data_IF_582911287318
#
_entry.id   IF_582911287318
#
_cell.length_a   1.000
_cell.length_b   1.000
_cell.length_c   1.000
_cell.angle_alpha   90.00
_cell.angle_beta   90.00
_cell.angle_gamma   90.00
#
_symmetry.space_group_name_H-M   'P 1'
#
loop_
_entity.id
_entity.type
_entity.pdbx_description
1 polymer ?
#
# COMPACT_ATOMS: atom_id res chain seq x y z
N UNK A 1 38.65 -27.95 24.01
CA UNK A 1 38.62 -27.03 22.64
C UNK A 1 36.91 -26.54 22.00
N UNK A 2 36.49 -25.82 22.71
CA UNK A 2 35.18 -24.97 21.36
C UNK A 2 35.08 -23.67 20.78
N UNK A 3 34.67 -23.56 19.40
CA UNK A 3 34.87 -22.35 19.11
C UNK A 3 33.72 -21.06 19.18
N UNK A 4 34.29 -20.62 19.65
CA UNK A 4 33.64 -19.03 20.13
C UNK A 4 32.62 -18.57 18.92
N UNK A 5 31.71 -18.96 18.73
CA UNK A 5 30.71 -17.97 18.18
C UNK A 5 30.75 -16.63 17.44
N UNK A 6 31.44 -16.43 16.16
CA UNK A 6 31.97 -15.01 15.72
C UNK A 6 30.43 -13.86 15.89
N UNK A 7 30.79 -12.72 16.48
CA UNK A 7 30.06 -11.55 16.18
C UNK A 7 29.63 -11.36 14.65
N UNK A 8 28.35 -11.16 14.76
CA UNK A 8 27.27 -10.44 13.60
C UNK A 8 28.39 -8.97 13.55
N UNK A 9 28.94 -9.29 12.38
CA UNK A 9 29.11 -7.19 11.62
C UNK A 9 28.27 -6.97 11.51
N UNK A 10 28.41 -5.49 11.75
CA UNK A 10 27.46 -4.73 11.38
C UNK A 10 26.79 -4.32 9.80
N UNK A 11 25.90 -5.28 9.77
CA UNK A 11 24.96 -4.92 8.61
C UNK A 11 24.09 -3.58 9.12
N UNK A 12 24.31 -2.63 8.62
CA UNK A 12 23.33 -1.27 8.52
C UNK A 12 21.88 -1.62 6.95
N UNK A 13 20.85 -2.64 8.29
CA UNK A 13 19.84 -2.42 7.24
C UNK A 13 19.09 -1.20 6.98
N UNK A 14 18.37 -1.28 6.24
CA UNK A 14 17.42 0.10 6.22
C UNK A 14 17.22 0.59 6.80
N UNK A 15 16.96 1.69 7.59
CA UNK A 15 16.51 3.12 8.52
C UNK A 15 15.00 2.86 9.30
N UNK A 16 14.60 2.30 7.93
CA UNK A 16 12.62 1.80 8.29
C UNK A 16 12.66 0.55 8.81
N UNK A 17 13.80 -0.17 9.23
CA UNK A 17 13.42 -1.70 9.27
C UNK A 17 13.66 -1.49 11.35
N UNK A 18 12.91 -1.58 12.18
CA UNK A 18 12.76 -0.95 13.27
C UNK A 18 12.50 -2.74 13.52
N UNK A 19 13.41 -3.19 14.17
CA UNK A 19 13.03 -4.77 14.76
C UNK A 19 12.20 -4.44 15.90
N UNK A 20 10.54 -5.20 15.66
CA UNK A 20 10.22 -5.05 16.48
C UNK A 20 10.10 -6.11 17.28
N UNK A 21 10.53 -6.10 18.86
CA UNK A 21 10.28 -7.12 19.65
C UNK A 21 9.37 -7.31 20.19
N UNK A 22 8.91 -8.46 20.29
CA UNK A 22 7.13 -8.75 20.48
C UNK A 22 7.14 -8.90 21.95
N UNK A 23 6.79 -7.48 22.62
CA UNK A 23 6.18 -7.02 24.03
C UNK A 23 4.66 -7.67 24.21
N UNK A 24 5.03 -8.93 24.92
CA UNK A 24 2.57 -9.39 25.05
C UNK A 24 2.24 -8.45 26.04
N UNK A 25 2.29 -7.29 26.35
CA UNK A 25 1.57 -5.79 27.20
C UNK A 25 0.84 -5.32 26.63
N UNK A 26 -0.47 -5.20 26.57
CA UNK A 26 -1.30 -4.08 26.54
C UNK A 26 -1.46 -2.55 25.85
N UNK A 27 -2.52 -2.40 25.04
CA UNK A 27 -2.36 -1.00 24.31
C UNK A 27 -1.59 -0.46 23.44
N UNK A 28 -2.64 0.33 22.11
CA UNK A 28 -1.61 0.40 21.35
C UNK A 28 -1.12 2.04 21.12
N UNK A 29 -0.18 1.79 21.56
CA UNK A 29 0.89 2.57 21.36
C UNK A 29 1.15 3.33 20.22
N UNK A 30 0.87 4.80 20.37
CA UNK A 30 1.21 6.02 19.10
C UNK A 30 2.79 5.38 18.52
N UNK A 31 3.46 5.32 17.59
CA UNK A 31 4.99 4.86 17.11
C UNK A 31 4.91 6.42 16.55
N UNK A 32 5.88 7.20 16.75
CA UNK A 32 6.47 8.34 15.85
C UNK A 32 7.44 8.10 14.88
N UNK A 33 6.97 7.63 14.46
CA UNK A 33 8.29 7.14 12.83
C UNK A 33 8.34 8.36 12.68
N UNK A 34 9.55 9.03 11.97
CA UNK A 34 10.08 10.29 12.07
C UNK A 34 9.57 11.39 11.22
N UNK A 35 10.13 12.05 10.40
CA UNK A 35 9.58 12.75 9.68
C UNK A 35 9.19 12.53 8.09
N UNK A 36 9.35 10.98 8.35
CA UNK A 36 9.03 10.36 6.91
C UNK A 36 7.64 10.71 6.51
N UNK A 37 7.10 10.22 5.50
CA UNK A 37 5.96 10.18 5.04
C UNK A 37 5.66 8.68 4.80
N UNK A 38 4.74 7.73 5.66
CA UNK A 38 4.59 6.90 5.80
C UNK A 38 4.04 6.54 4.67
N UNK A 39 3.80 5.40 3.64
CA UNK A 39 3.52 4.61 2.46
C UNK A 39 2.65 3.19 3.02
N UNK A 40 1.66 3.18 3.18
CA UNK A 40 1.04 1.50 3.43
C UNK A 40 0.60 1.11 2.42
N UNK A 41 1.10 0.03 1.91
CA UNK A 41 0.20 -0.83 1.04
C UNK A 41 0.02 -2.27 1.45
N UNK A 42 -1.30 -2.27 1.03
CA UNK A 42 -2.35 -3.25 1.51
C UNK A 42 -2.73 -4.44 0.38
N UNK A 43 -2.37 -5.37 0.40
CA UNK A 43 -2.45 -6.46 -0.93
C UNK A 43 -2.96 -8.19 -0.44
N UNK A 44 -4.35 -8.32 -1.39
CA UNK A 44 -4.51 -9.58 -0.92
C UNK A 44 -5.45 -9.77 -1.99
N UNK A 45 -5.93 -11.27 -1.44
CA UNK A 45 -7.45 -11.44 -3.00
C UNK A 45 -8.58 -10.65 -2.70
N UNK A 46 -9.35 -10.72 -4.06
CA UNK A 46 -10.57 -10.02 -4.09
C UNK A 46 -11.50 -10.76 -2.83
N UNK A 47 -12.02 -9.89 -2.18
CA UNK A 47 -13.11 -10.05 -1.21
C UNK A 47 -12.89 -10.01 -0.01
N UNK A 48 -11.37 -9.95 0.30
CA UNK A 48 -10.47 -9.97 1.64
C UNK A 48 -11.18 -9.01 2.53
N UNK A 49 -11.64 -8.25 2.40
CA UNK A 49 -12.01 -6.61 2.85
C UNK A 49 -11.23 -5.45 2.86
N UNK A 50 -9.92 -5.53 2.25
CA UNK A 50 -8.70 -4.95 2.18
C UNK A 50 -9.29 -3.18 1.94
N UNK A 51 -9.91 -2.77 0.60
CA UNK A 51 -10.94 -1.36 0.88
C UNK A 51 -11.08 -0.93 2.59
N UNK A 52 -12.05 -2.00 2.75
CA UNK A 52 -12.71 -1.80 4.07
C UNK A 52 -11.75 -1.20 5.60
N UNK A 53 -10.24 -2.17 5.41
CA UNK A 53 -9.37 -2.45 6.91
C UNK A 53 -8.65 -1.29 6.21
N UNK A 54 -8.30 -0.74 4.81
CA UNK A 54 -7.51 0.30 4.78
C UNK A 54 -7.99 1.36 4.66
N UNK A 55 -9.72 1.75 4.80
CA UNK A 55 -10.37 3.11 4.86
C UNK A 55 -10.06 3.30 6.64
N UNK A 56 -10.80 2.03 7.53
CA UNK A 56 -10.50 2.25 8.53
C UNK A 56 -9.04 2.85 9.31
N UNK A 57 -7.97 2.50 8.40
CA UNK A 57 -6.66 2.35 8.97
C UNK A 57 -6.41 3.93 8.69
N UNK A 58 -6.48 4.37 7.48
CA UNK A 58 -6.74 5.95 7.13
C UNK A 58 -7.17 6.56 8.06
N UNK A 59 -8.35 6.50 7.92
CA UNK A 59 -9.18 7.25 9.48
C UNK A 59 -8.30 7.45 11.11
N UNK A 60 -8.15 6.33 10.87
CA UNK A 60 -7.26 6.14 12.44
C UNK A 60 -6.35 6.57 12.18
N UNK A 61 -5.23 6.88 11.48
CA UNK A 61 -3.36 7.43 11.60
C UNK A 61 -3.98 9.11 10.85
N UNK A 62 -5.01 9.34 10.42
CA UNK A 62 -4.92 10.97 9.86
C UNK A 62 -4.34 10.91 8.48
N UNK A 63 -4.30 9.38 8.08
CA UNK A 63 -3.43 9.72 6.39
C UNK A 63 -4.42 9.43 5.58
N UNK A 64 -3.86 10.02 4.07
CA UNK A 64 -4.98 9.58 2.65
C UNK A 64 -4.71 8.12 2.56
N UNK A 65 -6.25 8.21 1.66
CA UNK A 65 -6.40 6.67 1.52
C UNK A 65 -6.62 6.27 -0.58
N UNK A 66 -6.44 5.68 -0.84
CA UNK A 66 -6.17 5.35 -2.35
C UNK A 66 -6.57 4.10 -2.62
N UNK A 67 -8.17 4.10 -3.37
CA UNK A 67 -8.31 2.43 -3.75
C UNK A 67 -8.07 1.91 -5.06
N UNK A 68 -6.63 1.57 -5.60
CA UNK A 68 -6.37 1.33 -6.83
C UNK A 68 -6.86 0.53 -7.63
N UNK A 69 -8.08 -0.43 -6.80
CA UNK A 69 -9.23 -1.06 -7.58
C UNK A 69 -10.05 -0.30 -7.71
N UNK A 70 -10.68 1.00 -7.56
CA UNK A 70 -12.09 1.88 -7.97
C UNK A 70 -11.01 2.36 -9.43
N UNK A 71 -9.68 2.47 -9.20
CA UNK A 71 -8.95 3.75 -10.40
C UNK A 71 -9.32 2.52 -11.47
N UNK A 72 -8.52 1.40 -11.17
CA UNK A 72 -8.82 0.52 -12.34
C UNK A 72 -10.31 0.16 -13.10
N UNK A 73 -11.21 0.13 -12.03
CA UNK A 73 -12.56 0.22 -12.69
C UNK A 73 -12.81 1.35 -13.35
N UNK A 74 -12.48 2.29 -13.13
CA UNK A 74 -13.06 3.83 -13.35
C UNK A 74 -12.47 3.85 -15.05
N UNK A 75 -10.83 3.11 -15.18
CA UNK A 75 -10.46 3.33 -16.47
C UNK A 75 -11.15 2.48 -17.09
N UNK A 76 -11.45 1.05 -16.75
CA UNK A 76 -12.04 0.01 -17.79
C UNK A 76 -14.07 0.66 -17.75
N UNK A 77 -14.32 1.35 -17.26
CA UNK A 77 -15.78 1.65 -17.24
C UNK A 77 -15.35 2.91 -18.51
N UNK A 78 -15.04 3.86 -18.79
CA UNK A 78 -14.49 4.43 -19.40
C UNK A 78 -14.02 3.83 -20.83
N UNK A 79 -13.22 2.77 -20.52
CA UNK A 79 -12.91 2.09 -22.06
C UNK A 79 -14.42 1.46 -22.51
N UNK A 80 -14.95 1.08 -22.06
CA UNK A 80 -16.21 0.66 -21.83
C UNK A 80 -17.05 1.12 -22.83
N UNK A 81 -17.37 2.91 -22.08
CA UNK A 81 -18.31 3.93 -22.90
C UNK A 81 -17.67 4.30 -23.78
N UNK A 82 -16.26 4.47 -24.50
CA UNK A 82 -15.86 4.69 -25.69
C UNK A 82 -15.42 3.44 -26.52
N UNK A 83 -16.67 2.71 -26.73
CA UNK A 83 -16.48 1.65 -27.48
C UNK A 83 -14.46 0.68 -27.37
N UNK A 84 -14.30 1.22 -26.94
CA UNK A 84 -12.49 0.61 -27.06
C UNK A 84 -12.31 -0.40 -26.96
N UNK A 85 -11.36 -1.51 -27.82
CA UNK A 85 -11.48 -2.80 -27.70
C UNK A 85 -10.35 -2.98 -26.62
N UNK A 86 -11.14 -3.93 -25.17
CA UNK A 86 -10.35 -3.87 -24.24
C UNK A 86 -9.00 -4.28 -24.30
N UNK A 87 -8.80 -5.64 -25.48
CA UNK A 87 -7.37 -6.30 -25.69
C UNK A 87 -6.83 -5.77 -26.65
N UNK A 88 -6.77 -4.22 -26.77
CA UNK A 88 -6.16 -3.55 -26.92
C UNK A 88 -5.07 -3.09 -26.24
N UNK A 89 -3.84 -3.01 -25.51
CA UNK A 89 -3.24 -2.62 -24.40
C UNK A 89 -2.67 -1.20 -24.99
N UNK A 90 -2.88 -1.31 -26.49
CA UNK A 90 -2.17 0.85 -26.96
C UNK A 90 -3.38 1.47 -26.30
N UNK A 91 -4.50 1.12 -27.04
CA UNK A 91 -5.59 1.89 -27.18
C UNK A 91 -6.42 2.25 -25.62
N UNK A 92 -6.08 1.13 -24.77
CA UNK A 92 -6.10 1.35 -23.13
C UNK A 92 -5.10 2.02 -22.50
N UNK A 93 -3.92 1.69 -23.07
CA UNK A 93 -2.81 2.04 -22.42
C UNK A 93 -2.84 3.81 -22.14
N UNK A 94 -3.09 4.34 -23.39
CA UNK A 94 -3.19 5.59 -24.11
C UNK A 94 -4.48 6.40 -23.20
N UNK A 95 -5.80 5.89 -23.01
CA UNK A 95 -7.20 6.41 -22.30
C UNK A 95 -6.19 6.63 -20.86
N UNK A 96 -5.56 5.05 -20.45
CA UNK A 96 -4.94 5.09 -18.90
C UNK A 96 -4.66 6.17 -18.51
N UNK A 97 -3.32 7.00 -19.34
CA UNK A 97 -2.92 7.75 -18.82
C UNK A 97 -3.84 9.19 -19.41
N UNK A 98 -4.28 9.50 -20.22
CA UNK A 98 -5.07 11.18 -20.24
C UNK A 98 -6.63 10.71 -19.38
N UNK A 99 -6.75 9.30 -18.46
CA UNK A 99 -8.19 9.78 -17.41
C UNK A 99 -7.86 10.32 -16.90
N UNK A 100 -8.89 11.58 -16.24
CA UNK A 100 -8.70 11.99 -15.12
C UNK A 100 -9.63 11.85 -13.90
N UNK A 101 -8.87 11.06 -13.29
CA UNK A 101 -9.98 10.62 -12.27
C UNK A 101 -10.32 11.49 -10.97
N UNK A 102 -11.63 11.41 -10.82
CA UNK A 102 -11.75 12.70 -9.61
C UNK A 102 -11.99 11.63 -8.20
N UNK A 103 -11.05 11.64 -7.39
CA UNK A 103 -10.65 10.60 -5.96
C UNK A 103 -11.36 11.80 -4.87
N UNK A 104 -12.63 11.19 -4.37
CA UNK A 104 -13.50 12.04 -3.43
C UNK A 104 -12.60 12.29 -2.13
N UNK A 105 -13.06 13.07 -1.26
CA UNK A 105 -12.24 13.17 -0.38
C UNK A 105 -13.71 13.39 1.10
#
# INVERSE_FOLDING_TARGET
>A
MRARPRSPSSASGPSWVSRVQPDTTKGVRSVRVGDTVAVVAIDGPAGAGKSTIARALAKRLGVQYLDTGAMYRAVTAEALRKGLALDDPTAVGSLAGECVLHVGL
#
